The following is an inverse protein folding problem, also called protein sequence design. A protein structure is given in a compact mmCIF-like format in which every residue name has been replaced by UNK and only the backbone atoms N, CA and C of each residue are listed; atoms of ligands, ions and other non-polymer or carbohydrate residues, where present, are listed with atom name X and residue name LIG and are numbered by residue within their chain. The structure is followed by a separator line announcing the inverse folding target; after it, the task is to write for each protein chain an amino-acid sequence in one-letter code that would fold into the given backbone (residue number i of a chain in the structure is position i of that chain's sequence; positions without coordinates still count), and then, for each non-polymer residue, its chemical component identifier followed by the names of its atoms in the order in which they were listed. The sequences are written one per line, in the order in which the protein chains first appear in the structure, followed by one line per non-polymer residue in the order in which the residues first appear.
data_IF_637103333176
#
_entry.id   IF_637103333176
#
_cell.length_a   1.000
_cell.length_b   1.000
_cell.length_c   1.000
_cell.angle_alpha   90.00
_cell.angle_beta   90.00
_cell.angle_gamma   90.00
#
_symmetry.space_group_name_H-M   'P 1'
#
loop_
_entity.id
_entity.type
_entity.pdbx_description
1 polymer ?
#
# COMPACT_ATOMS: atom_id res chain seq x y z
N UNK A 1 -47.49 23.67 51.13
CA UNK A 1 -47.83 22.47 51.56
C UNK A 1 -46.30 21.13 50.72
N UNK A 2 -45.54 20.66 51.39
CA UNK A 2 -44.78 20.45 51.10
C UNK A 2 -45.31 18.95 50.44
N UNK A 3 -43.94 18.75 49.63
CA UNK A 3 -43.59 17.26 49.10
C UNK A 3 -42.33 17.28 48.61
N UNK A 4 -41.89 16.31 49.08
CA UNK A 4 -40.15 16.23 49.18
C UNK A 4 -40.02 14.35 48.22
N UNK A 5 -39.53 14.76 46.68
CA UNK A 5 -38.89 13.29 46.10
C UNK A 5 -37.48 13.15 46.29
N UNK A 6 -36.91 12.46 46.58
CA UNK A 6 -35.26 12.60 46.50
C UNK A 6 -35.28 11.68 45.12
N UNK A 7 -34.53 11.73 44.39
CA UNK A 7 -33.46 11.14 43.50
C UNK A 7 -32.64 9.94 43.92
N UNK A 8 -32.83 9.39 43.64
CA UNK A 8 -32.05 7.77 43.91
C UNK A 8 -30.80 8.04 42.83
N UNK A 9 -29.65 8.11 43.44
CA UNK A 9 -28.08 8.30 42.58
C UNK A 9 -27.34 6.58 42.82
N UNK A 10 -27.43 6.03 41.61
CA UNK A 10 -27.33 5.14 40.86
C UNK A 10 -25.88 4.74 41.42
N UNK A 11 -25.02 4.23 41.77
CA UNK A 11 -23.99 4.00 42.47
C UNK A 11 -23.00 2.97 41.46
N UNK A 12 -21.87 3.51 41.00
CA UNK A 12 -20.82 2.77 40.51
C UNK A 12 -20.28 1.79 41.26
N UNK A 13 -20.80 0.18 40.78
CA UNK A 13 -20.34 -1.15 41.32
C UNK A 13 -18.41 -0.64 40.99
N UNK A 14 -17.98 -1.23 42.11
CA UNK A 14 -16.56 -1.22 42.45
C UNK A 14 -15.79 -2.35 41.66
N UNK A 15 -14.94 -2.52 41.28
CA UNK A 15 -14.10 -3.96 40.72
C UNK A 15 -14.22 -4.74 41.73
N UNK A 16 -13.78 -5.02 43.32
CA UNK A 16 -13.86 -5.62 44.22
C UNK A 16 -15.33 -6.02 44.82
N UNK A 17 -16.24 -5.20 44.19
CA UNK A 17 -17.72 -6.28 44.47
C UNK A 17 -18.25 -7.44 43.24
N UNK A 18 -17.50 -6.80 42.23
CA UNK A 18 -17.55 -8.20 41.43
C UNK A 18 -16.99 -9.54 41.68
N UNK A 19 -15.77 -9.54 42.04
CA UNK A 19 -15.13 -10.04 42.49
C UNK A 19 -15.73 -11.14 44.23
N UNK A 20 -16.71 -10.49 44.75
CA UNK A 20 -16.89 -10.74 45.65
C UNK A 20 -18.47 -11.56 45.40
N UNK A 21 -19.16 -11.47 44.17
CA UNK A 21 -20.19 -12.05 44.03
C UNK A 21 -19.96 -13.18 43.27
N UNK A 22 -18.97 -13.49 42.80
CA UNK A 22 -18.26 -14.96 42.07
C UNK A 22 -18.24 -16.17 43.38
N UNK A 23 -17.98 -15.92 44.33
CA UNK A 23 -17.98 -16.56 45.26
C UNK A 23 -18.98 -17.33 46.52
N UNK A 24 -20.23 -16.69 46.09
CA UNK A 24 -21.16 -17.55 47.01
C UNK A 24 -21.96 -18.28 46.05
N UNK A 25 -21.52 -19.12 45.38
CA UNK A 25 -22.64 -20.20 44.76
C UNK A 25 -21.94 -21.63 44.27
N UNK A 26 -21.29 -22.42 45.29
CA UNK A 26 -21.37 -23.38 45.25
C UNK A 26 -22.04 -24.10 46.41
N UNK A 27 -23.09 -24.68 46.96
CA UNK A 27 -23.28 -25.61 47.41
C UNK A 27 -23.15 -27.07 47.04
N UNK A 28 -22.44 -28.03 47.19
CA UNK A 28 -22.53 -29.56 47.18
C UNK A 28 -23.46 -30.24 46.66
N UNK A 29 -23.26 -31.04 45.24
CA UNK A 29 -24.19 -32.32 45.32
C UNK A 29 -22.85 -32.73 44.26
N UNK A 30 -22.90 -34.22 45.06
CA UNK A 30 -21.82 -35.44 44.67
C UNK A 30 -22.69 -36.56 43.46
N UNK A 31 -22.12 -36.29 42.58
CA UNK A 31 -22.48 -37.17 41.75
C UNK A 31 -21.35 -37.21 40.51
N UNK A 32 -20.67 -38.71 40.25
CA UNK A 32 -19.74 -38.50 39.77
C UNK A 32 -19.72 -38.67 37.99
N UNK A 33 -19.26 -38.26 37.17
CA UNK A 33 -19.24 -37.83 35.69
C UNK A 33 -17.70 -36.66 35.35
N UNK A 34 -17.21 -37.32 34.61
CA UNK A 34 -16.00 -36.65 33.98
C UNK A 34 -15.94 -35.58 33.43
N UNK A 35 -15.70 -34.46 33.88
CA UNK A 35 -15.65 -33.19 33.61
C UNK A 35 -14.31 -33.04 32.55
N UNK A 36 -14.45 -32.45 31.70
CA UNK A 36 -13.49 -32.74 30.54
C UNK A 36 -12.89 -31.23 31.02
N UNK A 37 -11.37 -31.75 31.27
CA UNK A 37 -10.54 -30.43 31.41
C UNK A 37 -10.00 -29.37 30.54
N UNK A 38 -11.30 -28.36 30.22
CA UNK A 38 -11.71 -27.05 29.99
C UNK A 38 -11.04 -25.84 30.94
N UNK A 39 -10.38 -25.96 31.71
CA UNK A 39 -9.02 -24.77 31.90
C UNK A 39 -7.82 -25.09 31.50
N UNK A 40 -8.78 -23.88 30.01
CA UNK A 40 -7.38 -23.76 29.46
C UNK A 40 -6.56 -22.88 30.58
N UNK A 41 -5.47 -23.28 31.17
CA UNK A 41 -4.46 -22.39 31.27
C UNK A 41 -3.58 -21.53 30.39
N UNK A 42 -4.31 -20.13 29.91
CA UNK A 42 -3.82 -19.23 29.48
C UNK A 42 -1.90 -19.44 29.78
N UNK A 43 -1.40 -20.13 28.39
CA UNK A 43 0.06 -20.26 28.51
C UNK A 43 0.55 -18.80 28.57
N UNK A 44 1.26 -18.59 29.96
CA UNK A 44 2.23 -17.32 30.24
C UNK A 44 2.78 -16.74 28.67
N UNK A 45 2.81 -15.70 28.65
CA UNK A 45 3.66 -14.87 27.43
C UNK A 45 4.88 -15.48 27.47
N UNK A 46 5.14 -15.41 26.31
CA UNK A 46 6.22 -16.35 25.67
C UNK A 46 7.52 -15.35 26.14
N UNK A 47 7.49 -14.13 26.42
CA UNK A 47 7.76 -12.99 27.05
C UNK A 47 8.00 -12.38 28.33
N UNK A 48 8.93 -11.30 28.56
CA UNK A 48 9.10 -11.34 29.99
C UNK A 48 8.52 -9.93 29.98
N UNK A 49 7.64 -9.63 31.29
CA UNK A 49 7.56 -7.86 31.32
C UNK A 49 7.91 -7.25 31.58
N UNK A 50 8.13 -6.30 30.87
CA UNK A 50 8.83 -5.09 30.57
C UNK A 50 9.95 -4.78 29.43
N UNK A 51 9.45 -6.29 28.21
CA UNK A 51 9.91 -6.45 27.09
C UNK A 51 9.75 -4.72 26.48
N UNK A 52 11.20 -4.70 25.50
CA UNK A 52 10.80 -3.53 24.68
C UNK A 52 10.65 -3.67 23.02
N UNK A 53 9.68 -3.15 22.59
CA UNK A 53 9.25 -3.99 21.00
C UNK A 53 9.25 -2.47 20.35
N UNK A 54 10.04 -2.35 19.56
CA UNK A 54 10.47 -1.85 18.50
C UNK A 54 10.22 -1.94 17.15
N UNK A 55 8.91 -0.68 16.59
CA UNK A 55 8.26 -0.72 15.17
C UNK A 55 9.07 0.09 13.71
N UNK A 56 9.48 0.35 12.99
CA UNK A 56 9.62 0.58 12.01
C UNK A 56 8.26 1.04 10.88
N UNK A 57 7.92 2.07 10.53
CA UNK A 57 7.45 2.15 9.37
C UNK A 57 7.51 3.28 8.38
N UNK A 58 6.57 3.25 7.44
CA UNK A 58 6.42 4.57 6.50
C UNK A 58 5.22 5.16 7.30
N UNK A 59 5.90 6.87 6.92
CA UNK A 59 4.51 7.89 7.81
C UNK A 59 3.23 7.28 6.95
N UNK A 60 2.33 7.61 7.38
CA UNK A 60 1.27 7.29 6.83
C UNK A 60 0.29 8.47 6.27
N UNK A 61 -0.04 8.29 4.54
CA UNK A 61 -0.71 9.83 3.91
C UNK A 61 -1.98 10.23 4.89
N UNK A 62 -2.73 9.19 5.25
CA UNK A 62 -4.02 9.36 6.11
C UNK A 62 -3.54 9.49 7.50
N UNK A 63 -3.67 10.61 8.16
CA UNK A 63 -3.35 10.37 9.42
C UNK A 63 -3.90 9.91 10.46
N UNK A 64 -5.35 9.82 10.69
CA UNK A 64 -6.31 9.50 11.29
C UNK A 64 -5.71 7.79 11.81
N UNK A 65 -5.41 6.72 10.43
CA UNK A 65 -5.11 5.40 10.77
C UNK A 65 -3.62 5.06 11.28
N UNK A 66 -2.44 6.33 11.13
CA UNK A 66 -1.73 6.40 11.86
C UNK A 66 -1.79 6.06 13.00
N UNK A 67 -2.67 7.13 13.53
CA UNK A 67 -2.85 7.69 15.03
C UNK A 67 -3.19 6.23 15.75
N UNK A 68 -4.65 5.65 15.01
CA UNK A 68 -5.34 4.48 15.38
C UNK A 68 -3.82 3.63 15.38
N UNK A 69 -3.59 2.64 14.35
CA UNK A 69 -2.47 2.64 14.71
C UNK A 69 -1.20 2.51 15.89
N UNK A 70 -0.98 3.38 16.46
CA UNK A 70 -0.23 3.98 17.86
C UNK A 70 -1.33 3.47 18.56
N UNK A 71 -2.52 3.80 18.63
CA UNK A 71 -3.04 3.53 19.86
C UNK A 71 -3.18 2.22 19.99
N UNK A 72 -3.60 1.41 19.01
CA UNK A 72 -3.75 -0.25 19.28
C UNK A 72 -2.10 -0.80 19.66
N UNK A 73 -1.01 -0.63 19.31
CA UNK A 73 0.34 -0.98 19.49
C UNK A 73 0.22 -0.25 21.42
N UNK A 74 -0.19 0.84 21.42
CA UNK A 74 0.03 1.38 22.96
C UNK A 74 -1.37 0.19 23.93
N UNK A 75 -2.34 -0.08 23.28
CA UNK A 75 -3.05 -1.14 24.21
C UNK A 75 -2.63 -2.23 24.54
N UNK A 76 -2.20 -2.65 23.08
CA UNK A 76 -1.65 -4.11 23.34
C UNK A 76 -0.33 -4.35 24.45
N UNK A 77 0.46 -3.30 24.31
CA UNK A 77 1.56 -3.09 25.21
C UNK A 77 1.42 -3.16 26.30
N UNK A 78 0.38 -2.35 26.72
CA UNK A 78 -0.44 -1.94 28.06
C UNK A 78 -0.86 -3.44 28.88
N UNK A 79 -1.34 -3.89 27.97
CA UNK A 79 -2.07 -5.54 28.42
C UNK A 79 -1.48 -6.21 28.92
N UNK A 80 -0.18 -6.66 28.08
CA UNK A 80 1.24 -7.46 27.76
C UNK A 80 2.35 -7.54 28.69
N UNK A 81 2.17 -5.79 29.30
CA UNK A 81 3.19 -5.53 29.88
C UNK A 81 4.63 -5.35 29.11
N UNK A 82 4.41 -4.86 27.96
CA UNK A 82 5.35 -4.44 26.71
C UNK A 82 5.28 -2.82 26.44
N UNK A 83 6.79 -2.47 26.48
CA UNK A 83 6.45 -1.03 25.73
C UNK A 83 7.18 -1.16 24.72
N UNK A 84 6.11 -0.72 23.71
CA UNK A 84 6.31 -0.26 22.20
C UNK A 84 6.82 1.00 21.41
N UNK A 85 7.75 1.02 21.33
CA UNK A 85 7.77 2.38 20.42
C UNK A 85 7.71 2.42 18.98
N UNK A 86 6.94 3.06 18.71
CA UNK A 86 6.77 3.14 16.95
C UNK A 86 6.92 4.52 15.97
N UNK A 87 7.99 4.40 15.00
CA UNK A 87 8.37 5.41 14.58
C UNK A 87 8.22 5.42 13.22
N UNK A 88 7.66 6.30 12.41
CA UNK A 88 7.66 6.76 11.32
C UNK A 88 8.17 7.48 10.56
N UNK A 89 8.88 7.13 9.32
CA UNK A 89 9.85 7.45 8.53
C UNK A 89 9.01 8.23 7.23
N UNK A 90 9.88 9.18 6.34
CA UNK A 90 9.05 9.51 5.11
C UNK A 90 9.65 8.36 4.20
N UNK A 91 9.28 8.14 3.08
CA UNK A 91 9.36 6.94 2.63
C UNK A 91 10.70 6.45 1.58
N UNK A 92 10.97 7.56 1.12
CA UNK A 92 12.77 7.57 0.89
C UNK A 92 13.41 7.63 1.88
N UNK A 93 13.51 7.70 2.96
CA UNK A 93 13.94 7.80 4.44
C UNK A 93 14.31 5.90 4.99
N UNK A 94 12.83 5.29 4.66
CA UNK A 94 13.24 4.01 5.57
C UNK A 94 14.08 3.25 4.80
N UNK A 95 14.12 2.75 3.59
CA UNK A 95 14.70 1.79 2.97
C UNK A 95 16.27 1.83 3.30
N UNK A 96 16.69 3.01 3.80
CA UNK A 96 17.93 3.05 4.12
C UNK A 96 18.50 2.76 5.74
N UNK A 97 17.39 3.07 6.36
CA UNK A 97 17.01 2.72 7.66
C UNK A 97 16.68 1.58 7.97
N UNK A 98 15.89 1.03 7.09
CA UNK A 98 15.93 -0.21 7.14
C UNK A 98 17.00 -2.01 7.17
N UNK A 99 18.13 -1.36 5.92
CA UNK A 99 18.69 -1.80 5.53
C UNK A 99 20.38 -2.05 6.70
N UNK A 100 19.96 -0.52 7.58
CA UNK A 100 21.07 -0.23 9.06
C UNK A 100 20.55 -1.33 10.24
N UNK A 101 18.86 -1.30 10.13
CA UNK A 101 18.56 -2.15 11.01
C UNK A 101 18.87 -3.64 10.99
N UNK A 102 18.60 -4.09 10.02
CA UNK A 102 18.85 -5.46 9.14
C UNK A 102 21.00 -5.97 9.34
N UNK A 103 21.67 -4.97 9.57
CA UNK A 103 23.25 -5.15 9.96
C UNK A 103 23.27 -4.73 11.13
N UNK A 104 22.99 -3.69 11.99
CA UNK A 104 23.13 -3.32 13.15
C UNK A 104 22.45 -3.78 14.31
N UNK A 105 20.94 -3.66 13.70
CA UNK A 105 19.84 -4.29 14.70
C UNK A 105 18.98 -2.74 14.60
N UNK A 106 18.19 -2.81 15.81
CA UNK A 106 17.16 -1.35 16.56
C UNK A 106 16.06 -1.03 15.84
N UNK A 107 16.12 -2.67 15.54
CA UNK A 107 14.29 -2.43 15.66
C UNK A 107 13.88 -4.14 15.33
N UNK A 108 12.52 -4.79 16.12
CA UNK A 108 12.18 -5.94 15.99
C UNK A 108 11.29 -6.32 14.47
N UNK A 109 10.53 -5.06 14.19
CA UNK A 109 9.19 -4.97 13.26
C UNK A 109 9.65 -4.21 12.44
N UNK A 110 9.57 -4.39 11.14
CA UNK A 110 9.75 -3.45 9.82
C UNK A 110 8.49 -3.80 8.98
N UNK A 111 8.33 -2.68 8.54
CA UNK A 111 7.32 -2.41 7.14
C UNK A 111 8.24 -2.09 5.87
N UNK A 112 7.81 -3.43 5.45
CA UNK A 112 8.75 -3.70 4.10
C UNK A 112 7.58 -3.30 2.59
N UNK A 113 8.35 -2.60 1.71
CA UNK A 113 7.29 -2.09 0.70
C UNK A 113 8.09 -2.88 -0.49
N UNK A 114 7.17 -3.00 -1.79
CA UNK A 114 8.08 -3.30 -2.86
C UNK A 114 9.19 -4.14 -3.22
N UNK A 115 8.56 -5.59 -2.18
CA UNK A 115 9.74 -6.52 -2.45
C UNK A 115 11.24 -6.58 -1.65
N UNK A 116 11.08 -5.60 -1.29
CA UNK A 116 12.33 -5.59 -0.18
C UNK A 116 12.29 -6.83 0.72
N UNK A 117 11.30 -7.27 0.59
CA UNK A 117 11.00 -8.60 1.55
C UNK A 117 11.65 -9.73 1.04
N UNK A 118 12.18 -9.47 -0.33
CA UNK A 118 13.20 -10.42 -1.69
C UNK A 118 14.60 -9.86 -1.40
N UNK A 119 14.82 -8.81 -0.61
CA UNK A 119 16.23 -8.08 -0.66
C UNK A 119 16.44 -8.68 0.19
N UNK A 120 16.06 -9.06 1.66
CA UNK A 120 15.87 -8.98 3.10
C UNK A 120 16.29 -10.65 3.25
N UNK A 121 16.03 -11.45 2.69
CA UNK A 121 15.00 -12.58 2.88
C UNK A 121 15.73 -13.59 3.93
N UNK A 122 17.02 -13.36 3.74
CA UNK A 122 18.10 -14.20 4.60
C UNK A 122 17.63 -13.43 6.05
N UNK A 123 17.78 -12.40 6.38
CA UNK A 123 17.44 -11.45 7.55
C UNK A 123 16.13 -11.38 8.15
N UNK A 124 15.11 -12.21 7.72
CA UNK A 124 13.65 -12.05 7.90
C UNK A 124 13.08 -13.29 8.87
N UNK A 125 12.57 -13.46 9.55
CA UNK A 125 11.94 -14.43 10.38
C UNK A 125 10.40 -14.93 9.60
N UNK A 126 10.71 -16.43 9.30
CA UNK A 126 8.99 -16.76 9.05
C UNK A 126 8.04 -16.68 9.69
N UNK A 127 6.78 -15.94 9.46
CA UNK A 127 5.39 -15.60 10.19
C UNK A 127 4.44 -16.31 9.42
N UNK A 128 4.79 -17.32 8.50
CA UNK A 128 3.53 -18.49 7.87
C UNK A 128 2.36 -18.41 9.01
N UNK A 129 3.11 -18.70 10.14
CA UNK A 129 2.02 -18.77 11.57
C UNK A 129 1.36 -18.20 12.05
N UNK A 130 1.15 -16.70 11.13
CA UNK A 130 0.47 -15.40 11.41
C UNK A 130 -0.05 -15.10 9.87
N UNK A 131 0.39 -15.35 9.00
CA UNK A 131 -0.12 -15.03 7.75
C UNK A 131 -0.81 -15.77 7.06
N UNK A 132 -0.89 -17.31 6.80
CA UNK A 132 -1.50 -18.10 5.85
C UNK A 132 -3.11 -18.68 7.18
N UNK A 133 -2.92 -18.43 8.50
CA UNK A 133 -4.28 -17.89 9.00
C UNK A 133 -5.39 -17.22 8.74
N UNK A 134 -4.58 -15.76 8.96
CA UNK A 134 -5.12 -14.57 8.23
C UNK A 134 -5.65 -14.84 6.95
N UNK A 135 -4.93 -14.88 5.96
CA UNK A 135 -5.63 -14.79 4.58
C UNK A 135 -6.49 -16.29 4.59
N UNK A 136 -6.17 -17.36 5.28
CA UNK A 136 -7.02 -18.36 4.75
C UNK A 136 -9.14 -18.01 5.65
N UNK A 137 -8.98 -17.02 6.76
CA UNK A 137 -10.29 -16.83 7.42
C UNK A 137 -10.93 -15.81 6.74
N UNK A 138 -9.93 -15.24 6.09
CA UNK A 138 -10.61 -14.04 5.23
C UNK A 138 -11.14 -14.13 3.97
N UNK A 139 -10.73 -15.50 3.79
CA UNK A 139 -11.22 -15.93 2.03
C UNK A 139 -10.40 -15.79 0.77
N UNK A 140 -9.13 -15.79 1.50
CA UNK A 140 -7.91 -15.77 0.64
C UNK A 140 -7.48 -14.37 0.22
N UNK A 141 -5.91 -14.51 0.31
CA UNK A 141 -5.66 -13.17 -0.13
C UNK A 141 -5.79 -12.88 -1.70
N UNK A 142 -5.75 -11.51 -1.74
CA UNK A 142 -6.31 -10.82 -3.47
C UNK A 142 -4.69 -11.84 -4.66
N UNK A 143 -4.73 -11.55 -5.67
CA UNK A 143 -3.89 -12.37 -6.58
C UNK A 143 -2.74 -11.65 -6.41
N UNK A 144 -2.37 -10.31 -6.60
CA UNK A 144 -0.95 -9.64 -6.24
C UNK A 144 -0.38 -9.31 -5.10
N UNK A 145 -1.56 -10.13 -3.78
CA UNK A 145 -0.69 -10.41 -2.32
C UNK A 145 -0.33 -12.01 -2.39
N UNK A 146 -0.66 -13.30 -3.51
CA UNK A 146 -0.60 -14.33 -3.27
C UNK A 146 0.74 -14.44 -4.27
N UNK A 147 1.38 -13.62 -5.53
CA UNK A 147 2.23 -13.42 -5.84
C UNK A 147 3.32 -12.69 -5.35
N UNK A 148 3.48 -12.31 -4.07
CA UNK A 148 4.55 -11.53 -3.31
C UNK A 148 5.32 -11.57 -1.99
N UNK A 149 4.25 -12.75 -1.23
CA UNK A 149 4.18 -12.66 0.15
C UNK A 149 5.16 -13.79 0.53
N UNK A 150 5.45 -14.90 -0.83
CA UNK A 150 6.51 -15.90 -0.31
C UNK A 150 7.79 -16.33 -0.49
N UNK A 151 8.37 -16.59 -0.14
CA UNK A 151 10.16 -17.54 -1.06
C UNK A 151 9.83 -18.50 -0.32
N UNK A 152 9.79 -19.36 -1.40
CA UNK A 152 9.44 -20.58 -1.08
C UNK A 152 8.29 -21.31 -0.20
N UNK A 153 8.59 -22.12 0.91
CA UNK A 153 7.62 -22.08 1.67
C UNK A 153 7.62 -21.17 3.06
N UNK A 154 8.27 -19.84 2.66
CA UNK A 154 8.31 -19.38 3.99
C UNK A 154 7.63 -17.86 3.45
N UNK A 155 7.28 -17.31 4.60
CA UNK A 155 6.13 -16.06 4.60
C UNK A 155 7.22 -14.92 5.01
N UNK A 156 8.10 -14.21 4.56
CA UNK A 156 8.70 -12.90 5.04
C UNK A 156 8.29 -11.91 5.60
N UNK A 157 7.05 -12.00 5.43
CA UNK A 157 6.39 -10.67 6.46
C UNK A 157 4.69 -11.26 6.13
N UNK A 158 4.05 -10.24 7.03
CA UNK A 158 2.61 -10.34 6.98
C UNK A 158 2.01 -9.48 6.21
N UNK A 159 1.20 -9.63 5.10
CA UNK A 159 0.68 -8.68 4.16
C UNK A 159 -0.59 -7.96 4.70
N UNK A 160 -0.53 -6.61 4.64
CA UNK A 160 -1.40 -5.82 5.14
C UNK A 160 -2.10 -4.78 3.76
N UNK A 161 -1.49 -5.00 2.45
CA UNK A 161 -2.32 -4.34 1.60
C UNK A 161 -1.12 -3.50 0.80
N UNK A 162 -1.48 -2.83 0.46
CA UNK A 162 -0.36 -1.60 -1.06
C UNK A 162 -1.69 -0.54 -0.87
N UNK A 163 -1.06 1.08 -1.20
CA UNK A 163 -1.48 2.09 -1.39
C UNK A 163 -1.76 2.01 -2.46
N UNK A 164 -3.31 2.61 -3.31
CA UNK A 164 -3.56 2.82 -4.33
C UNK A 164 -3.35 3.57 -5.59
N UNK A 165 -3.46 3.96 -6.10
CA UNK A 165 -3.18 4.84 -7.10
C UNK A 165 -3.66 5.01 -8.11
N UNK A 166 -4.27 6.16 -8.79
CA UNK A 166 -5.05 5.83 -9.84
C UNK A 166 -5.14 7.25 -10.90
N UNK A 167 -5.62 7.49 -12.29
CA UNK A 167 -5.45 9.09 -12.27
C UNK A 167 -6.68 10.16 -11.81
N UNK A 168 -6.05 10.72 -11.01
CA UNK A 168 -6.97 11.67 -10.31
C UNK A 168 -7.09 12.98 -11.85
N UNK A 169 -8.38 13.73 -11.62
CA UNK A 169 -8.33 14.56 -12.74
C UNK A 169 -9.13 15.72 -12.02
N UNK A 170 -8.91 16.89 -13.04
CA UNK A 170 -10.45 17.96 -12.43
C UNK A 170 -11.47 17.78 -13.30
N UNK A 171 -12.50 17.68 -12.86
CA UNK A 171 -13.44 17.43 -13.60
C UNK A 171 -13.83 18.58 -15.02
N UNK A 172 -14.08 19.55 -14.33
CA UNK A 172 -14.40 20.89 -15.03
C UNK A 172 -13.11 21.12 -16.19
N UNK A 173 -12.07 20.88 -16.15
CA UNK A 173 -11.10 20.83 -17.31
C UNK A 173 -11.16 19.96 -18.16
N UNK A 174 -11.14 18.63 -17.44
CA UNK A 174 -11.43 17.48 -18.39
C UNK A 174 -12.23 17.61 -19.24
N UNK A 175 -13.92 18.48 -18.76
CA UNK A 175 -15.17 19.15 -19.50
C UNK A 175 -14.62 19.64 -20.69
N UNK A 176 -13.99 20.77 -20.09
CA UNK A 176 -13.19 21.68 -21.48
C UNK A 176 -12.59 21.29 -22.22
N UNK A 177 -11.72 20.19 -21.88
CA UNK A 177 -11.18 19.59 -23.44
C UNK A 177 -11.95 18.60 -23.89
N UNK A 178 -13.14 18.29 -23.31
CA UNK A 178 -14.02 17.38 -24.35
C UNK A 178 -14.58 15.96 -23.51
N UNK A 179 -13.79 15.73 -23.27
CA UNK A 179 -13.91 14.00 -22.47
C UNK A 179 -14.88 14.12 -22.08
N UNK A 180 -15.26 12.79 -22.90
CA UNK A 180 -16.85 12.05 -22.78
C UNK A 180 -17.17 11.49 -21.29
N UNK A 181 -18.37 12.12 -20.87
CA UNK A 181 -18.83 11.91 -19.13
C UNK A 181 -17.89 12.57 -17.92
N UNK A 182 -16.98 13.18 -18.24
CA UNK A 182 -15.84 13.50 -17.09
C UNK A 182 -16.58 13.91 -15.85
N UNK A 183 -17.72 13.98 -15.46
CA UNK A 183 -18.45 14.02 -14.23
C UNK A 183 -18.49 12.50 -13.51
N UNK A 184 -18.46 11.62 -14.00
CA UNK A 184 -18.46 10.09 -13.86
C UNK A 184 -16.81 9.35 -14.27
N UNK A 185 -16.13 9.60 -13.23
CA UNK A 185 -14.99 8.60 -13.99
C UNK A 185 -15.09 7.15 -14.25
N UNK A 186 -15.73 6.45 -13.64
CA UNK A 186 -16.27 5.51 -13.78
C UNK A 186 -16.55 5.19 -15.20
N UNK A 187 -17.27 5.59 -16.13
CA UNK A 187 -17.81 5.60 -17.13
C UNK A 187 -16.43 6.08 -18.04
N UNK A 188 -15.52 6.01 -17.95
CA UNK A 188 -14.44 6.60 -18.61
C UNK A 188 -12.89 5.66 -18.92
N UNK A 189 -13.11 5.07 -20.30
CA UNK A 189 -11.89 3.66 -19.70
C UNK A 189 -10.82 4.30 -21.69
N UNK A 190 -10.17 5.24 -21.61
CA UNK A 190 -9.29 5.84 -22.26
C UNK A 190 -8.11 4.79 -22.32
N UNK A 191 -7.65 5.04 -23.84
CA UNK A 191 -6.08 4.74 -24.02
C UNK A 191 -4.98 5.49 -23.52
N UNK A 192 -4.11 5.66 -23.38
CA UNK A 192 -2.79 6.11 -23.61
C UNK A 192 -3.01 7.39 -24.34
N UNK A 193 -3.27 7.20 -25.70
CA UNK A 193 -3.29 8.24 -26.86
C UNK A 193 -4.32 9.04 -26.38
N UNK A 194 -5.48 8.52 -26.38
CA UNK A 194 -6.65 9.31 -25.68
C UNK A 194 -6.44 10.29 -24.47
N UNK A 195 -5.62 9.96 -23.52
CA UNK A 195 -5.15 10.55 -22.58
C UNK A 195 -4.63 11.57 -22.58
N UNK A 196 -3.33 11.32 -23.25
CA UNK A 196 -2.85 12.74 -24.15
C UNK A 196 -3.33 13.59 -24.84
N UNK A 197 -4.64 13.18 -25.38
CA UNK A 197 -4.64 13.84 -26.52
C UNK A 197 -5.89 14.95 -25.54
N UNK A 198 -6.11 14.12 -24.34
CA UNK A 198 -6.76 15.35 -23.61
C UNK A 198 -5.85 15.87 -22.65
N UNK A 199 -5.15 15.49 -22.15
CA UNK A 199 -4.09 16.62 -21.36
C UNK A 199 -3.27 17.40 -22.65
N UNK A 200 -2.87 17.71 -24.15
CA UNK A 200 -2.95 18.47 -24.74
C UNK A 200 -3.67 19.69 -24.86
N UNK A 201 -5.10 19.14 -25.05
CA UNK A 201 -6.17 20.28 -24.46
C UNK A 201 -6.10 20.76 -23.30
N UNK A 202 -6.11 20.06 -22.60
CA UNK A 202 -5.96 21.12 -20.98
C UNK A 202 -4.74 21.58 -20.72
N UNK A 203 -2.71 21.58 -21.08
CA UNK A 203 -2.16 21.95 -21.22
C UNK A 203 -2.06 23.64 -22.45
N UNK A 204 -2.94 23.41 -23.11
CA UNK A 204 -2.96 24.50 -24.26
C UNK A 204 -4.23 25.54 -23.72
N UNK A 205 -5.13 25.17 -22.61
CA UNK A 205 -5.77 26.11 -21.83
C UNK A 205 -5.39 26.21 -20.83
N UNK A 206 -4.03 26.08 -19.99
CA UNK A 206 -3.11 26.45 -18.96
C UNK A 206 -2.78 25.31 -17.57
N UNK A 207 -3.48 24.20 -18.11
CA UNK A 207 -3.76 23.27 -17.19
C UNK A 207 -3.04 21.81 -17.32
N UNK A 208 -1.29 21.89 -17.41
CA UNK A 208 -0.66 21.08 -18.13
C UNK A 208 -1.26 20.09 -17.12
N UNK A 209 -1.06 18.37 -17.63
CA UNK A 209 -0.98 17.20 -16.62
C UNK A 209 0.13 17.29 -15.58
N UNK A 210 0.53 17.05 -14.65
CA UNK A 210 1.60 17.01 -14.02
C UNK A 210 1.67 14.90 -13.15
N UNK A 211 3.08 14.39 -13.39
CA UNK A 211 3.66 13.17 -13.49
C UNK A 211 4.71 13.34 -12.55
N UNK A 212 5.38 12.74 -11.36
CA UNK A 212 6.43 12.59 -11.31
C UNK A 212 7.23 11.55 -12.06
N UNK A 213 8.40 11.96 -11.89
CA UNK A 213 9.15 10.91 -12.91
C UNK A 213 10.93 10.97 -12.08
N UNK A 214 11.26 11.62 -11.27
CA UNK A 214 12.18 11.66 -9.89
C UNK A 214 12.26 10.12 -9.32
N UNK A 215 13.29 10.08 -8.97
CA UNK A 215 13.65 8.76 -7.97
C UNK A 215 12.36 8.67 -6.52
N UNK A 216 11.53 8.40 -6.42
CA UNK A 216 10.24 8.00 -5.80
C UNK A 216 9.97 6.63 -5.53
N UNK A 217 9.64 6.44 -4.30
CA UNK A 217 9.26 5.34 -4.42
C UNK A 217 7.57 4.90 -4.91
N UNK A 218 6.89 5.50 -5.11
CA UNK A 218 5.55 5.64 -5.02
C UNK A 218 4.72 5.75 -6.96
N UNK A 219 4.89 6.78 -6.88
CA UNK A 219 4.06 7.68 -7.95
C UNK A 219 4.99 7.29 -9.71
N UNK A 220 6.03 7.38 -9.55
CA UNK A 220 6.89 7.29 -10.96
C UNK A 220 7.00 5.67 -11.44
N UNK A 221 7.64 4.87 -10.25
CA UNK A 221 6.81 3.12 -10.79
C UNK A 221 5.48 3.04 -11.21
N UNK A 222 4.63 3.66 -10.13
CA UNK A 222 3.23 3.47 -10.26
C UNK A 222 2.57 4.03 -12.06
N UNK A 223 3.45 4.44 -13.12
CA UNK A 223 3.25 4.58 -13.98
C UNK A 223 4.08 4.09 -14.82
N UNK A 224 5.18 3.98 -14.93
CA UNK A 224 6.21 3.69 -16.03
C UNK A 224 5.78 1.98 -15.99
N UNK A 225 6.18 1.23 -14.72
CA UNK A 225 5.48 0.13 -14.98
C UNK A 225 4.55 -0.48 -15.92
N UNK A 226 3.53 0.14 -15.23
CA UNK A 226 1.94 -0.25 -16.28
C UNK A 226 1.98 0.10 -17.65
N UNK A 227 2.80 1.48 -17.57
CA UNK A 227 3.15 2.45 -19.38
C UNK A 227 3.74 1.03 -20.06
N UNK A 228 4.83 0.49 -19.53
CA UNK A 228 5.97 -0.80 -20.41
C UNK A 228 5.05 -1.73 -20.26
N UNK A 229 4.41 -2.39 -19.45
CA UNK A 229 3.40 -3.39 -19.94
C UNK A 229 2.43 -3.22 -20.52
N UNK A 230 1.72 -2.42 -20.45
CA UNK A 230 0.58 -1.95 -21.89
C UNK A 230 1.30 -1.50 -23.22
N UNK A 231 2.47 -1.21 -23.48
CA UNK A 231 3.59 -2.28 -24.76
C UNK A 231 3.67 -3.20 -24.77
N UNK A 232 3.37 -4.34 -24.10
CA UNK A 232 4.23 -5.66 -24.11
C UNK A 232 5.60 -5.64 -23.91
N UNK A 233 6.28 -4.66 -23.22
CA UNK A 233 7.34 -4.97 -22.66
C UNK A 233 7.23 -5.14 -21.42
N UNK A 234 8.49 -6.22 -20.66
CA UNK A 234 8.58 -6.40 -19.50
C UNK A 234 10.19 -6.60 -18.95
N UNK A 235 10.38 -6.51 -17.42
CA UNK A 235 11.56 -6.51 -17.56
C UNK A 235 12.29 -7.79 -17.73
N UNK A 236 11.72 -9.13 -17.34
CA UNK A 236 12.16 -10.66 -18.16
C UNK A 236 10.77 -11.27 -18.36
N UNK A 237 11.16 -12.31 -19.37
CA UNK A 237 9.86 -13.13 -19.96
C UNK A 237 9.58 -14.14 -18.38
N UNK A 238 8.85 -14.93 -18.66
CA UNK A 238 8.15 -15.78 -17.76
C UNK A 238 9.31 -17.01 -16.75
N UNK A 239 10.49 -16.71 -17.82
CA UNK A 239 11.48 -17.53 -16.91
C UNK A 239 12.12 -16.99 -15.76
N UNK A 240 11.50 -15.36 -15.82
CA UNK A 240 12.57 -14.46 -14.65
C UNK A 240 14.12 -14.27 -14.92
N UNK A 241 14.78 -14.44 -15.92
CA UNK A 241 16.05 -14.11 -16.18
C UNK A 241 16.46 -13.50 -17.95
N UNK A 242 15.32 -14.10 -18.76
CA UNK A 242 15.22 -13.84 -20.16
C UNK A 242 14.72 -11.89 -20.78
N UNK A 243 15.82 -11.09 -20.60
CA UNK A 243 15.34 -9.53 -20.83
C UNK A 243 14.01 -9.74 -21.69
N UNK A 244 13.34 -8.89 -21.24
CA UNK A 244 11.82 -8.46 -22.55
C UNK A 244 11.87 -7.05 -22.48
N UNK A 245 12.82 -6.39 -22.24
CA UNK A 245 12.29 -4.42 -21.81
C UNK A 245 12.63 -4.26 -23.68
N UNK A 246 13.63 -4.31 -24.53
CA UNK A 246 13.57 -3.85 -25.50
C UNK A 246 12.79 -4.13 -26.86
N UNK A 247 11.72 -4.71 -26.41
CA UNK A 247 10.52 -4.89 -27.35
C UNK A 247 10.47 -3.62 -28.41
N UNK A 248 10.34 -4.31 -29.72
CA UNK A 248 9.99 -3.16 -30.65
C UNK A 248 8.74 -2.19 -30.10
N UNK A 249 7.49 -2.60 -30.35
CA UNK A 249 6.50 -2.42 -28.94
C UNK A 249 6.83 -1.38 -28.10
N UNK A 250 7.50 -1.36 -27.82
CA UNK A 250 7.59 -0.89 -26.55
C UNK A 250 8.55 0.56 -26.60
N UNK A 251 9.17 0.25 -27.53
CA UNK A 251 10.28 1.38 -28.26
C UNK A 251 9.37 2.22 -28.96
N UNK A 252 8.28 1.91 -29.81
CA UNK A 252 7.12 2.94 -30.44
C UNK A 252 6.17 3.18 -28.95
N UNK A 253 5.85 2.46 -28.41
CA UNK A 253 5.10 3.18 -27.10
C UNK A 253 5.67 4.40 -26.48
N UNK A 254 7.27 3.91 -26.21
CA UNK A 254 8.01 4.95 -26.19
C UNK A 254 8.09 6.50 -26.81
N UNK A 255 7.83 6.29 -27.93
CA UNK A 255 7.88 7.62 -28.71
C UNK A 255 6.91 8.41 -28.71
N UNK A 256 5.92 7.49 -28.21
CA UNK A 256 3.98 7.87 -28.00
C UNK A 256 4.44 8.71 -26.76
N UNK A 257 4.82 8.12 -25.58
CA UNK A 257 5.15 8.45 -24.48
C UNK A 257 5.82 10.20 -24.69
N UNK A 258 6.98 9.97 -25.07
CA UNK A 258 7.72 11.24 -25.13
C UNK A 258 6.92 12.83 -26.38
N UNK A 259 6.30 12.15 -27.01
CA UNK A 259 5.34 13.06 -27.53
C UNK A 259 4.13 13.19 -26.73
N UNK A 260 3.58 12.50 -25.94
CA UNK A 260 2.69 12.87 -24.83
C UNK A 260 3.17 13.66 -23.75
N UNK A 261 4.45 13.35 -23.64
CA UNK A 261 5.18 14.20 -22.09
C UNK A 261 5.15 15.54 -22.67
N UNK A 262 5.62 15.88 -23.66
CA UNK A 262 5.94 17.27 -24.61
C UNK A 262 4.20 18.19 -24.67
N UNK A 263 3.67 17.39 -25.01
CA UNK A 263 2.28 17.71 -25.44
C UNK A 263 1.17 18.36 -24.25
N UNK A 264 1.45 17.68 -23.65
CA UNK A 264 0.40 17.29 -22.29
C UNK A 264 0.82 17.60 -20.87
N UNK A 265 1.98 17.07 -20.50
CA UNK A 265 2.68 17.62 -18.85
C UNK A 265 3.84 18.93 -18.88
N UNK A 266 3.71 18.89 -17.59
CA UNK A 266 4.30 19.74 -17.04
C UNK A 266 5.53 19.19 -16.97
N UNK A 267 6.97 19.62 -17.77
CA UNK A 267 8.04 19.26 -18.03
C UNK A 267 8.82 18.88 -16.94
N UNK A 268 8.11 20.12 -15.80
CA UNK A 268 9.34 19.86 -14.63
C UNK A 268 9.23 18.63 -13.56
N UNK A 269 8.15 17.92 -14.33
CA UNK A 269 7.78 16.44 -13.86
C UNK A 269 9.14 15.92 -13.07
N UNK A 270 10.12 15.56 -14.44
CA UNK A 270 11.05 14.98 -14.28
C UNK A 270 12.24 14.86 -12.72
N UNK A 271 11.89 16.14 -12.06
CA UNK A 271 12.04 16.24 -11.03
C UNK A 271 11.82 16.28 -9.57
N UNK A 272 10.58 15.99 -10.04
CA UNK A 272 9.27 15.69 -8.66
C UNK A 272 9.48 14.29 -8.16
N UNK A 273 9.21 14.25 -7.12
CA UNK A 273 8.58 12.94 -6.04
C UNK A 273 7.40 12.77 -5.60
N UNK A 274 6.79 12.13 -4.97
CA UNK A 274 5.60 11.63 -4.48
C UNK A 274 4.46 12.67 -4.28
N UNK A 275 5.08 13.71 -3.55
CA UNK A 275 4.66 14.91 -2.56
C UNK A 275 4.58 15.98 -3.54
N UNK A 276 5.34 16.04 -4.70
CA UNK A 276 5.56 17.41 -5.94
C UNK A 276 3.83 17.53 -6.32
N UNK A 277 3.75 16.28 -6.99
CA UNK A 277 2.16 16.21 -8.21
C UNK A 277 1.11 16.91 -7.00
N UNK A 278 1.22 15.91 -5.79
CA UNK A 278 -0.01 16.68 -4.99
C UNK A 278 -0.28 17.83 -4.73
N UNK A 279 1.48 18.67 -4.50
CA UNK A 279 1.41 19.91 -4.03
C UNK A 279 0.67 20.83 -5.56
N UNK A 280 0.91 20.23 -6.70
CA UNK A 280 0.40 21.08 -8.06
C UNK A 280 -0.67 21.26 -8.15
N UNK A 281 -1.65 19.72 -7.99
CA UNK A 281 -3.05 19.35 -8.36
C UNK A 281 -4.10 20.40 -7.12
N UNK A 282 -2.88 20.10 -5.73
CA UNK A 282 -3.97 21.20 -4.75
C UNK A 282 -3.66 22.20 -4.78
N UNK A 283 -2.60 22.86 -5.45
CA UNK A 283 -2.67 23.91 -6.19
C UNK A 283 -3.52 25.26 -7.29
N UNK A 284 -4.18 23.39 -8.23
CA UNK A 284 -4.81 24.27 -8.82
C UNK A 284 -3.54 24.06 -10.28
N UNK A 285 -2.15 24.15 -10.10
CA UNK A 285 -1.15 24.18 -11.65
C UNK A 285 -1.45 22.88 -12.27
N UNK A 286 -1.99 21.67 -11.96
CA UNK A 286 -2.66 20.56 -12.96
C UNK A 286 -3.69 20.08 -13.22
N UNK A 287 -4.08 19.42 -13.89
CA UNK A 287 -5.18 19.02 -14.56
C UNK A 287 -5.65 17.87 -13.93
N UNK A 288 -4.43 16.82 -14.49
CA UNK A 288 -4.43 15.66 -13.70
C UNK A 288 -2.92 14.53 -13.43
N UNK A 289 -2.89 13.75 -12.29
CA UNK A 289 -1.85 13.36 -12.30
C UNK A 289 -1.94 11.90 -11.75
N UNK A 290 -1.22 10.55 -12.01
CA UNK A 290 -1.17 9.40 -11.44
C UNK A 290 -0.81 9.78 -9.71
N UNK A 291 -1.55 8.81 -8.79
CA UNK A 291 -1.37 9.49 -7.63
C UNK A 291 -2.72 8.27 -6.63
N UNK A 292 -1.96 8.27 -5.31
CA UNK A 292 -3.17 7.86 -4.30
C UNK A 292 -4.13 8.58 -3.98
N UNK A 293 -5.41 7.81 -3.54
CA UNK A 293 -6.39 8.56 -3.04
C UNK A 293 -5.99 9.89 -1.82
N UNK A 294 -4.75 9.68 -1.50
CA UNK A 294 -4.11 10.77 -0.49
C UNK A 294 -4.96 12.20 -0.92
N UNK A 295 -4.60 12.81 -1.96
CA UNK A 295 -4.99 13.64 -3.23
C UNK A 295 -6.23 14.20 -2.90
N UNK A 296 -7.33 13.19 -2.71
CA UNK A 296 -8.38 13.53 -2.73
C UNK A 296 -8.74 13.75 -1.31
N UNK A 297 -8.58 12.95 -0.19
CA UNK A 297 -8.48 12.77 0.71
C UNK A 297 -7.86 14.41 1.28
N UNK A 298 -6.78 14.68 1.53
CA UNK A 298 -6.38 15.94 1.56
C UNK A 298 -7.31 17.45 1.35
N UNK A 299 -7.71 17.16 -0.31
CA UNK A 299 -8.79 17.93 -1.09
C UNK A 299 -9.88 17.93 0.26
N UNK A 300 -10.81 16.77 0.62
CA UNK A 300 -11.69 17.22 1.37
C UNK A 300 -11.86 17.58 2.51
N UNK A 301 -10.61 17.65 3.15
CA UNK A 301 -10.13 18.47 4.20
C UNK A 301 -9.75 20.24 4.10
N UNK A 302 -8.80 19.92 3.14
CA UNK A 302 -8.68 21.72 3.31
C UNK A 302 -8.72 22.58 1.94
N UNK A 303 -9.02 22.10 1.08
CA UNK A 303 -9.79 22.55 -0.27
C UNK A 303 -10.88 21.89 -0.87
N UNK A 304 -12.23 21.90 -0.44
CA UNK A 304 -13.45 21.29 -0.75
C UNK A 304 -13.82 21.34 -2.15
N UNK A 305 -14.17 22.56 -3.12
CA UNK A 305 -13.90 23.19 -3.82
C UNK A 305 -12.90 22.22 -4.72
N UNK A 306 -12.03 22.38 -4.47
CA UNK A 306 -10.86 20.79 -5.63
C UNK A 306 -11.82 19.50 -5.00
N UNK A 307 -11.49 18.93 -4.62
CA UNK A 307 -12.18 17.70 -4.10
C UNK A 307 -13.99 17.70 -4.31
N UNK A 308 -14.52 18.45 -4.75
CA UNK A 308 -15.68 18.49 -5.47
C UNK A 308 -15.60 18.68 -7.17
N UNK A 309 -14.45 18.94 -7.28
CA UNK A 309 -14.29 19.02 -9.01
C UNK A 309 -12.91 18.05 -9.70
N UNK A 310 -12.71 16.98 -8.31
CA UNK A 310 -11.74 15.55 -8.57
C UNK A 310 -12.58 14.65 -8.81
N UNK A 311 -12.14 13.45 -9.75
CA UNK A 311 -12.68 11.95 -9.93
C UNK A 311 -11.24 11.07 -10.07
N UNK A 312 -11.80 10.15 -10.40
CA UNK A 312 -10.73 9.20 -10.62
C UNK A 312 -10.76 8.32 -11.80
N UNK A 313 -9.71 8.41 -12.78
CA UNK A 313 -10.15 6.94 -13.55
C UNK A 313 -9.20 5.58 -13.74
N UNK A 314 -9.50 5.14 -13.82
CA UNK A 314 -8.73 3.95 -14.17
C UNK A 314 -7.49 4.36 -15.29
N UNK A 315 -6.06 3.78 -14.56
CA UNK A 315 -4.74 3.63 -15.48
C UNK A 315 -4.76 3.42 -16.97
N UNK A 316 -4.55 4.54 -17.76
CA UNK A 316 -5.11 4.20 -19.47
C UNK A 316 -4.86 2.97 -19.66
N UNK A 317 -5.38 2.03 -20.65
CA UNK A 317 -5.01 0.67 -21.59
C UNK A 317 -3.64 0.93 -22.75
N UNK A 318 -3.05 0.41 -22.88
CA UNK A 318 -2.63 0.21 -24.23
C UNK A 318 -2.77 -0.83 -24.93
N UNK A 319 -1.72 -1.11 -25.87
CA UNK A 319 -2.33 -2.13 -27.15
C UNK A 319 -2.37 -3.46 -26.05
N UNK A 320 -1.23 -4.11 -25.41
CA UNK A 320 -1.43 -5.24 -24.87
C UNK A 320 -2.51 -5.42 -23.17
N UNK A 321 -3.24 -4.19 -23.39
CA UNK A 321 -4.17 -3.90 -22.31
C UNK A 321 -3.85 -2.97 -20.84
N UNK A 322 -4.47 -2.75 -19.43
CA UNK A 322 -4.36 -2.15 -18.46
C UNK A 322 -3.60 -2.95 -17.54
N UNK A 323 -3.02 -2.24 -16.91
CA UNK A 323 -1.84 -3.28 -15.89
C UNK A 323 -1.88 -2.09 -14.64
N UNK A 324 -1.44 -2.54 -13.72
CA UNK A 324 -1.14 -1.39 -12.21
C UNK A 324 -0.28 -2.42 -11.54
N UNK A 325 0.88 -1.49 -11.78
CA UNK A 325 1.84 -1.95 -10.20
C UNK A 325 1.45 -2.44 -8.96
N UNK A 326 1.21 -3.20 -8.66
CA UNK A 326 0.79 -3.85 -7.13
C UNK A 326 1.81 -4.76 -6.74
N UNK A 327 2.02 -4.45 -5.50
CA UNK A 327 2.98 -5.25 -4.26
C UNK A 327 2.26 -5.31 -3.33
N UNK A 328 2.59 -6.04 -2.05
CA UNK A 328 1.95 -6.05 -0.98
C UNK A 328 3.37 -5.30 0.14
N UNK A 329 2.87 -4.74 1.17
CA UNK A 329 3.35 -4.25 2.02
C UNK A 329 3.43 -5.19 2.97
N UNK A 330 4.38 -5.62 3.86
CA UNK A 330 4.14 -6.11 4.69
C UNK A 330 4.69 -5.87 6.08
N UNK A 331 4.42 -6.32 7.41
CA UNK A 331 4.80 -6.44 8.56
C UNK A 331 5.70 -7.33 8.93
N UNK A 332 7.29 -7.44 8.59
CA UNK A 332 8.33 -8.38 9.05
C UNK A 332 9.32 -7.88 10.28
N UNK A 333 9.36 -9.37 10.81
CA UNK A 333 10.75 -9.48 12.32
C UNK A 333 11.99 -9.70 11.89
N UNK A 334 12.55 -8.69 11.97
CA UNK A 334 14.04 -8.95 11.71
C UNK A 334 14.65 -10.33 12.82
N UNK A 335 15.34 -11.01 11.87
CA UNK A 335 16.02 -12.05 12.94
C UNK A 335 16.79 -12.18 14.00
N UNK A 336 17.91 -10.53 13.59
CA UNK A 336 18.95 -10.00 14.61
C UNK A 336 18.07 -9.36 15.79
N UNK A 337 16.59 -9.51 16.13
CA UNK A 337 15.78 -9.18 16.84
C UNK A 337 15.90 -10.25 18.44
N UNK A 338 16.09 -9.57 19.12
CA UNK A 338 16.13 -10.15 21.00
C UNK A 338 14.37 -10.44 21.26
N UNK A 339 13.53 -10.00 20.73
CA UNK A 339 12.17 -9.81 20.82
C UNK A 339 11.01 -10.63 20.15
N UNK A 340 11.90 -11.83 19.31
CA UNK A 340 10.77 -12.16 18.25
C UNK A 340 9.54 -13.10 18.41
N UNK A 341 9.96 -13.58 20.17
CA UNK A 341 8.66 -13.82 20.55
C UNK A 341 7.17 -12.70 20.37
N UNK A 342 7.83 -11.63 21.24
CA UNK A 342 6.57 -10.77 21.44
C UNK A 342 6.03 -9.89 20.15
N UNK A 343 6.86 -10.00 19.42
CA UNK A 343 6.58 -9.61 18.05
C UNK A 343 5.83 -10.16 17.35
N UNK A 344 6.31 -11.46 17.25
CA UNK A 344 4.79 -12.15 16.42
C UNK A 344 3.50 -12.10 17.54
N UNK A 345 3.68 -12.38 18.83
CA UNK A 345 2.63 -12.24 19.63
C UNK A 345 2.12 -10.56 19.18
N UNK A 346 2.39 -10.15 19.10
CA UNK A 346 1.91 -8.33 18.58
C UNK A 346 1.30 -8.32 17.16
N UNK A 347 2.08 -9.27 16.08
CA UNK A 347 1.56 -9.15 14.83
C UNK A 347 0.41 -10.10 14.70
N UNK A 348 0.30 -11.11 15.48
CA UNK A 348 -0.76 -12.11 15.27
C UNK A 348 -2.30 -11.64 16.25
N UNK A 349 -1.97 -10.74 17.30
CA UNK A 349 -3.08 -9.71 18.13
C UNK A 349 -3.58 -8.71 16.67
N UNK A 350 -2.34 -8.13 16.01
CA UNK A 350 -3.02 -6.85 15.40
C UNK A 350 -3.26 -7.70 13.98
N UNK A 351 -3.35 -8.47 13.48
CA UNK A 351 -4.48 -8.86 12.34
C UNK A 351 -5.09 -9.68 12.60
N UNK A 352 -5.63 -9.59 14.13
CA UNK A 352 -7.21 -10.27 13.91
C UNK A 352 -8.01 -9.13 13.53
N UNK A 353 -9.30 -10.26 13.05
CA UNK A 353 -10.37 -9.29 12.06
C UNK A 353 -10.87 -8.12 12.68
N UNK A 354 -10.67 -7.42 14.23
CA UNK A 354 -11.07 -6.25 14.89
C UNK A 354 -10.34 -5.20 14.61
N UNK A 355 -9.19 -5.75 14.79
CA UNK A 355 -7.84 -4.69 15.10
C UNK A 355 -7.26 -4.31 14.02
N UNK A 356 -7.39 -5.19 12.79
CA UNK A 356 -6.55 -4.73 11.29
C UNK A 356 -8.32 -4.72 10.61
N UNK A 357 -9.18 -4.96 10.87
CA UNK A 357 -10.65 -4.08 10.58
C UNK A 357 -10.59 -2.91 10.50
N UNK A 358 -10.81 -2.31 11.83
CA UNK A 358 -10.73 -1.00 12.14
C UNK A 358 -9.35 -0.18 11.38
N UNK A 359 -8.39 -0.89 11.57
CA UNK A 359 -7.12 -0.14 10.39
C UNK A 359 -7.34 -0.18 9.27
N UNK A 360 -7.39 -1.07 9.01
CA UNK A 360 -7.95 -0.87 7.43
C UNK A 360 -9.00 0.08 6.96
N UNK A 361 -10.10 -0.10 7.32
CA UNK A 361 -11.30 0.85 7.08
C UNK A 361 -11.32 2.57 7.37
N UNK A 362 -10.10 2.67 8.45
CA UNK A 362 -9.68 4.20 8.56
C UNK A 362 -9.12 4.89 7.52
N UNK A 363 -8.09 3.87 7.05
CA UNK A 363 -7.70 4.28 5.58
C UNK A 363 -8.77 4.62 4.60
N UNK A 364 -10.29 4.33 4.30
CA UNK A 364 -11.03 5.04 3.92
C UNK A 364 -10.74 4.87 2.07
N UNK A 365 -10.27 3.28 2.21
CA UNK A 365 -9.78 2.81 0.59
C UNK A 365 -8.78 3.55 0.20
N UNK A 366 -7.64 4.32 0.97
CA UNK A 366 -6.48 4.68 0.37
C UNK A 366 -5.25 2.98 0.50
N UNK A 367 -5.71 2.17 1.21
CA UNK A 367 -5.18 1.21 1.44
C UNK A 367 -5.65 -0.02 0.67
N UNK A 368 -5.53 -0.95 -0.50
CA UNK A 368 -5.78 -1.89 -1.11
C UNK A 368 -6.69 -3.11 0.11
N UNK A 369 -7.27 -3.77 0.25
CA UNK A 369 -7.43 -4.68 0.58
C UNK A 369 -6.56 -6.15 0.10
N UNK A 370 -6.05 -6.35 1.20
CA UNK A 370 -5.12 -7.69 0.71
C UNK A 370 -5.70 -9.07 1.01
N UNK A 371 -7.12 -9.01 1.37
CA UNK A 371 -7.82 -10.56 1.59
C UNK A 371 -9.12 -10.10 0.50
N UNK A 372 -9.69 -11.70 0.30
CA UNK A 372 -11.28 -11.34 -0.89
C UNK A 372 -12.05 -10.71 0.13
N UNK A 373 -12.17 -11.18 1.32
CA UNK A 373 -12.89 -10.37 2.20
C UNK A 373 -13.43 -9.09 2.20
N UNK A 374 -12.72 -8.24 1.80
CA UNK A 374 -12.61 -6.69 1.64
C UNK A 374 -13.01 -6.00 0.71
N UNK A 375 -12.81 -6.72 -0.49
CA UNK A 375 -13.31 -6.30 -1.70
C UNK A 375 -14.99 -5.91 -1.80
N UNK A 376 -15.97 -6.76 -1.06
CA UNK A 376 -16.97 -5.62 -0.90
C UNK A 376 -17.19 -5.01 0.48
N UNK A 377 -16.41 -4.58 1.49
CA UNK A 377 -16.64 -3.70 2.21
C UNK A 377 -17.26 -2.46 2.09
N UNK A 378 -17.84 -1.94 2.73
CA UNK A 378 -18.82 -0.76 2.46
C UNK A 378 -18.04 0.37 2.67
N UNK A 379 -16.88 0.48 3.11
CA UNK A 379 -15.82 1.59 2.71
C UNK A 379 -15.70 2.02 1.10
N UNK A 380 -15.88 0.98 0.25
CA UNK A 380 -15.59 1.06 -1.17
C UNK A 380 -16.24 1.94 -2.08
N UNK A 381 -17.89 1.49 -1.06
CA UNK A 381 -19.19 2.29 -1.53
C UNK A 381 -20.22 3.52 -0.82
N UNK A 382 -19.07 3.72 0.25
CA UNK A 382 -19.27 4.87 0.37
C UNK A 382 -19.31 6.49 -0.20
N UNK A 383 -18.67 5.96 -1.27
CA UNK A 383 -17.88 7.61 -2.45
C UNK A 383 -17.68 6.60 -3.82
N UNK A 384 -18.61 6.93 -4.53
CA UNK A 384 -18.56 6.63 -5.83
C UNK A 384 -17.27 7.07 -6.47
N UNK A 385 -16.60 7.93 -6.07
CA UNK A 385 -15.08 8.51 -6.69
C UNK A 385 -14.26 7.75 -6.22
N UNK A 386 -14.18 6.81 -5.16
CA UNK A 386 -13.58 6.09 -5.13
C UNK A 386 -13.45 4.12 -5.87
N UNK A 387 -14.66 4.33 -6.78
CA UNK A 387 -15.07 2.87 -7.93
C UNK A 387 -13.73 2.24 -8.49
N UNK A 388 -13.09 3.67 -8.94
CA UNK A 388 -11.83 2.67 -10.22
C UNK A 388 -10.20 2.25 -9.08
N UNK A 389 -9.84 2.52 -7.82
CA UNK A 389 -9.49 2.31 -7.08
C UNK A 389 -9.57 0.90 -6.34
N UNK A 390 -11.44 0.85 -6.12
CA UNK A 390 -11.73 -1.39 -5.61
C UNK A 390 -11.20 -1.96 -6.97
N UNK A 391 -10.85 -1.76 -8.26
CA UNK A 391 -11.17 -2.72 -9.37
C UNK A 391 -9.58 -2.55 -9.72
N UNK A 392 -8.49 -1.75 -8.82
CA UNK A 392 -6.97 -1.89 -9.47
C UNK A 392 -6.50 -3.55 -9.30
N UNK A 393 -7.05 -4.53 -8.43
CA UNK A 393 -6.54 -5.66 -8.13
C UNK A 393 -6.78 -6.75 -9.36
N UNK A 394 -7.42 -6.00 -9.98
CA UNK A 394 -8.12 -7.38 -11.20
C UNK A 394 -7.39 -6.90 -12.39
N UNK A 395 -5.99 -5.96 -12.69
CA UNK A 395 -5.26 -5.48 -13.13
C UNK A 395 -3.81 -5.74 -12.48
N UNK A 396 -3.65 -5.92 -11.37
CA UNK A 396 -2.49 -5.69 -10.70
C UNK A 396 -1.52 -6.91 -10.94
N UNK A 397 -0.07 -6.48 -11.02
CA UNK A 397 1.33 -7.66 -11.51
C UNK A 397 2.44 -7.44 -10.59
N UNK A 398 3.01 -8.21 -10.13
CA UNK A 398 4.29 -7.41 -9.37
C UNK A 398 5.66 -7.25 -10.13
N UNK A 399 6.53 -6.65 -9.56
CA UNK A 399 7.67 -6.31 -9.79
C UNK A 399 8.31 -7.63 -10.49
N UNK A 400 9.01 -7.39 -11.60
CA UNK A 400 9.66 -8.83 -12.27
C UNK A 400 8.61 -9.30 -13.02
N UNK A 401 6.99 -8.80 -13.36
CA UNK A 401 6.51 -9.48 -14.15
C UNK A 401 6.94 -9.42 -15.42
N UNK A 402 6.97 -10.40 -16.69
CA UNK A 402 6.31 -11.47 -16.33
C UNK A 402 6.70 -12.39 -15.54
N UNK A 403 7.88 -12.95 -15.14
CA UNK A 403 8.58 -13.52 -14.37
C UNK A 403 7.95 -13.22 -13.09
N UNK A 404 8.37 -14.40 -12.17
CA UNK A 404 8.14 -13.97 -10.55
C UNK A 404 8.76 -13.18 -10.07
N UNK A 405 8.33 -12.41 -8.92
CA UNK A 405 8.98 -11.98 -8.02
C UNK A 405 10.00 -12.39 -7.62
N UNK A 406 10.96 -11.80 -7.57
CA UNK A 406 12.49 -12.46 -6.60
C UNK A 406 13.51 -10.90 -6.34
N UNK A 407 14.77 -11.58 -5.97
CA UNK A 407 15.84 -10.25 -5.32
C UNK A 407 15.81 -9.32 -6.37
N UNK A 408 16.50 -10.34 -7.47
CA UNK A 408 17.19 -9.40 -9.00
C UNK A 408 15.74 -8.24 -9.68
N UNK A 409 14.72 -8.44 -9.47
CA UNK A 409 13.79 -7.81 -9.60
C UNK A 409 13.67 -6.73 -8.49
N UNK A 410 13.61 -6.67 -7.50
CA UNK A 410 13.21 -5.94 -6.25
C UNK A 410 14.27 -5.00 -6.36
N UNK A 411 16.12 -5.37 -6.86
CA UNK A 411 17.14 -4.52 -7.45
C UNK A 411 16.83 -3.61 -7.89
N UNK A 412 16.27 -3.96 -9.25
CA UNK A 412 16.17 -3.58 -10.26
C UNK A 412 14.91 -1.90 -10.25
N UNK A 413 14.51 -2.26 -9.16
CA UNK A 413 13.08 -1.25 -8.95
C UNK A 413 13.96 -0.32 -7.84
N UNK A 414 14.50 -0.80 -7.14
CA UNK A 414 15.74 -0.31 -6.01
C UNK A 414 16.27 0.56 -6.66
N UNK A 415 16.68 0.49 -7.79
CA UNK A 415 17.79 1.24 -8.64
C UNK A 415 17.18 1.99 -9.79
N UNK A 416 15.78 2.37 -9.67
CA UNK A 416 14.88 3.04 -10.31
C UNK A 416 15.39 3.05 -12.54
N UNK A 417 15.79 1.73 -12.58
CA UNK A 417 15.94 1.45 -13.76
C UNK A 417 14.71 1.96 -14.80
N UNK A 418 13.40 1.59 -14.73
CA UNK A 418 12.70 1.17 -15.26
C UNK A 418 12.30 2.94 -15.44
N UNK A 419 11.87 3.72 -14.22
CA UNK A 419 11.76 4.98 -14.25
C UNK A 419 12.93 6.05 -14.98
N UNK A 420 14.57 5.80 -14.60
CA UNK A 420 14.96 6.82 -15.68
C UNK A 420 15.24 6.10 -16.94
N UNK A 421 14.43 5.09 -17.00
CA UNK A 421 14.39 4.91 -18.48
C UNK A 421 13.25 6.16 -18.86
N UNK A 422 12.16 6.02 -18.71
CA UNK A 422 11.13 7.02 -19.25
C UNK A 422 11.76 8.17 -19.05
N UNK A 423 12.66 8.77 -17.73
CA UNK A 423 13.34 10.34 -17.46
C UNK A 423 13.86 11.00 -18.53
N UNK A 424 14.91 9.61 -19.17
CA UNK A 424 16.22 9.82 -19.82
C UNK A 424 15.19 9.68 -21.31
N UNK A 425 14.21 9.29 -21.28
CA UNK A 425 13.96 9.20 -23.07
C UNK A 425 12.75 10.88 -22.82
N UNK A 426 11.91 11.21 -21.92
CA UNK A 426 11.77 12.35 -22.54
C UNK A 426 12.52 13.70 -22.12
N UNK A 427 14.06 13.50 -21.72
CA UNK A 427 14.84 14.73 -21.69
C UNK A 427 15.93 14.58 -22.79
N UNK A 428 15.77 13.36 -23.43
CA UNK A 428 16.80 13.04 -24.69
C UNK A 428 15.95 13.41 -25.54
N UNK A 429 14.85 12.58 -25.90
CA UNK A 429 14.01 12.86 -27.23
C UNK A 429 14.32 11.35 -28.09
N UNK A 430 15.28 10.42 -27.54
CA UNK A 430 15.54 9.23 -28.48
C UNK A 430 14.37 8.33 -27.47
N UNK A 431 13.75 7.44 -27.92
CA UNK A 431 13.16 6.80 -27.60
C UNK A 431 13.65 5.04 -27.52
N UNK A 432 14.56 4.88 -28.93
CA UNK A 432 15.54 3.57 -29.12
C UNK A 432 16.07 3.57 -28.03
N UNK A 433 17.16 4.76 -28.01
CA UNK A 433 18.75 5.16 -27.03
C UNK A 433 17.93 4.58 -25.49
N UNK A 434 16.96 4.96 -25.44
CA UNK A 434 16.26 5.20 -23.59
C UNK A 434 16.38 3.88 -23.05
N UNK A 435 15.03 2.99 -23.82
CA UNK A 435 15.04 1.61 -23.72
C UNK A 435 16.09 0.74 -23.67
N UNK A 436 16.83 0.78 -24.68
CA UNK A 436 18.19 0.01 -24.97
C UNK A 436 19.02 0.14 -23.45
N UNK A 437 19.19 1.33 -23.38
CA UNK A 437 19.72 1.49 -21.98
C UNK A 437 19.36 0.88 -20.96
N UNK A 438 17.79 0.88 -20.58
CA UNK A 438 17.33 0.51 -19.38
C UNK A 438 17.26 -1.26 -19.48
N UNK A 439 17.41 -1.60 -20.96
CA UNK A 439 17.63 -3.16 -21.34
C UNK A 439 19.44 -3.64 -20.80
N UNK A 440 20.26 -2.76 -20.90
CA UNK A 440 21.42 -3.12 -20.80
C UNK A 440 21.65 -2.69 -18.99
N UNK A 441 20.86 -2.38 -18.50
CA UNK A 441 20.86 -2.02 -16.72
C UNK A 441 20.59 -3.62 -16.39
N UNK A 442 18.94 -3.47 -16.63
CA UNK A 442 18.37 -4.52 -16.02
C UNK A 442 19.31 -6.32 -16.67
N UNK A 443 19.99 -6.22 -17.95
CA UNK A 443 20.91 -7.63 -18.23
C UNK A 443 21.87 -7.42 -17.15
N UNK A 444 22.65 -6.06 -16.61
CA UNK A 444 23.37 -6.10 -15.45
C UNK A 444 23.00 -6.86 -13.85
N UNK A 445 21.84 -7.09 -13.68
CA UNK A 445 21.14 -7.05 -12.91
C UNK A 445 20.55 -9.02 -13.26
N UNK A 446 20.15 -8.75 -13.94
CA UNK A 446 19.55 -10.51 -14.07
C UNK A 446 20.54 -11.48 -14.69
N UNK A 447 21.52 -10.80 -15.19
CA UNK A 447 23.08 -11.41 -15.63
C UNK A 447 22.56 -12.37 -16.89
N UNK A 448 22.77 -11.94 -18.13
CA UNK A 448 22.48 -11.99 -19.85
C UNK A 448 21.19 -12.62 -20.21
#
# INVERSE_FOLDING_TARGET
MKDHRKGKTKGKLSRRDFLKAGAAGLGVAAMGGLLPDMLLAAKAPAFKKGTKLSILQGSYFIAPSQDLYKRQAQEWGEANGVEISCDFLNWPDLQPKIAASVQAGGYDIVELWGGWNYLYQDNLVDVADIAEPFGKRNGGWERYVELSYKVGNRCLGVPHGYSNGSMAYRISWFKEAGCPNAEDGSKIDLTWEEYFAIGKKCKANGHPFGQALGHSTGDPPGVCYPYMWSYGAMEVEKDGKTIAFNKPQFVEGMRKFIEGWKDAYDETGTSWDDSNNNRAYLSGQISSTYNGSSIYFAAKKDKPEIAADTHHILIPKGPAGRFYWLDTRTFAILKNSKNVPAAKAFLKWWFEDKQFGDWWRSQEGYMLQPVKKYYTDPVWFKDPKMAPFREQPKYGQNMGFAGPPNQKAALAWSKYIVVDTFAKAVQGGDAKAAVEWGAEQLKRIYGR
#
